data_IF_706091227800
#
_entry.id   IF_706091227800
#
_cell.length_a   1.000
_cell.length_b   1.000
_cell.length_c   1.000
_cell.angle_alpha   90.00
_cell.angle_beta   90.00
_cell.angle_gamma   90.00
#
_symmetry.space_group_name_H-M   'P 1'
#
loop_
_entity.id
_entity.type
_entity.pdbx_description
1 polymer ?
#
# COMPACT_ATOMS: atom_id res chain seq x y z
N UNK A 1 -19.23 -7.77 -14.95
CA UNK A 1 -19.71 -8.86 -16.09
C UNK A 1 -18.89 -10.01 -15.05
N UNK A 2 -17.59 -10.81 -14.86
CA UNK A 2 -17.27 -11.39 -14.44
C UNK A 2 -17.81 -12.01 -13.42
N UNK A 3 -18.39 -10.66 -12.21
CA UNK A 3 -19.40 -11.29 -10.73
C UNK A 3 -20.23 -11.70 -11.09
N UNK A 4 -20.87 -11.89 -11.97
CA UNK A 4 -22.04 -12.29 -12.90
C UNK A 4 -22.14 -13.61 -13.25
N UNK A 5 -20.69 -13.92 -14.08
CA UNK A 5 -20.41 -15.10 -14.68
C UNK A 5 -19.90 -16.46 -14.03
N UNK A 6 -19.58 -15.85 -12.66
CA UNK A 6 -18.87 -16.96 -11.66
C UNK A 6 -20.13 -17.66 -10.50
N UNK A 7 -21.18 -16.62 -10.80
CA UNK A 7 -22.64 -16.43 -9.52
C UNK A 7 -22.97 -18.33 -9.08
N UNK A 8 -22.47 -18.93 -10.20
CA UNK A 8 -23.13 -20.31 -10.05
C UNK A 8 -21.87 -21.74 -9.76
N UNK A 9 -20.65 -20.93 -9.87
CA UNK A 9 -19.25 -21.56 -9.48
C UNK A 9 -18.89 -21.77 -8.15
N UNK A 10 -17.88 -22.47 -7.52
CA UNK A 10 -17.20 -22.46 -6.24
C UNK A 10 -16.61 -20.97 -6.22
N UNK A 11 -15.76 -20.18 -7.23
CA UNK A 11 -15.46 -19.15 -7.40
C UNK A 11 -15.75 -18.23 -6.85
N UNK A 12 -15.22 -17.19 -5.76
CA UNK A 12 -15.65 -15.75 -5.70
C UNK A 12 -14.92 -14.67 -5.98
N UNK A 13 -15.49 -13.91 -6.37
CA UNK A 13 -15.21 -12.87 -6.91
C UNK A 13 -15.51 -11.81 -5.83
N UNK A 14 -14.68 -10.46 -5.62
CA UNK A 14 -14.48 -9.10 -4.92
C UNK A 14 -13.49 -8.35 -5.38
N UNK A 15 -13.58 -7.11 -4.74
CA UNK A 15 -12.71 -5.95 -4.95
C UNK A 15 -11.84 -5.48 -3.99
N UNK A 16 -10.70 -5.75 -3.71
CA UNK A 16 -9.35 -5.09 -2.83
C UNK A 16 -9.42 -3.98 -3.42
N UNK A 17 -9.28 -2.60 -2.01
CA UNK A 17 -9.11 -1.39 -2.22
C UNK A 17 -7.90 -1.16 -1.08
N UNK A 18 -6.85 -1.46 -1.25
CA UNK A 18 -5.92 -1.56 -0.13
C UNK A 18 -5.45 0.27 0.63
N UNK A 19 -5.14 0.97 -0.61
CA UNK A 19 -5.18 2.33 -0.26
C UNK A 19 -3.47 2.35 -0.72
N UNK A 20 -3.19 3.53 -0.84
CA UNK A 20 -1.71 3.58 -0.80
C UNK A 20 -0.66 2.29 0.27
N UNK A 21 -0.16 1.72 -0.20
CA UNK A 21 0.88 0.53 0.09
C UNK A 21 2.37 0.80 0.09
N UNK A 22 3.17 0.96 0.96
CA UNK A 22 4.32 1.16 0.51
C UNK A 22 5.13 -0.31 0.08
N UNK A 23 4.80 -0.27 -1.18
CA UNK A 23 5.50 -1.46 -2.25
C UNK A 23 5.89 -0.62 -3.56
N UNK A 24 6.92 -0.89 -4.02
CA UNK A 24 8.02 -0.61 -5.34
C UNK A 24 7.38 0.11 -6.04
N UNK A 25 5.85 -0.17 -6.40
CA UNK A 25 5.03 0.25 -7.24
C UNK A 25 4.93 1.39 -6.82
N UNK A 26 3.92 1.41 -5.69
CA UNK A 26 3.49 3.00 -4.82
C UNK A 26 5.04 3.92 -4.53
N UNK A 27 6.25 3.52 -3.68
CA UNK A 27 7.11 4.44 -3.58
C UNK A 27 8.50 3.95 -4.63
N UNK A 28 8.41 4.81 -5.61
CA UNK A 28 9.45 4.80 -6.97
C UNK A 28 10.60 4.80 -6.11
N UNK A 29 11.89 4.03 -6.51
CA UNK A 29 13.21 3.92 -6.43
C UNK A 29 13.75 5.55 -7.00
N UNK A 30 14.98 6.15 -6.41
CA UNK A 30 15.41 7.23 -6.01
C UNK A 30 15.43 7.65 -6.97
N UNK A 31 15.55 7.56 -8.43
CA UNK A 31 16.16 7.86 -10.10
C UNK A 31 14.56 8.01 -10.71
N UNK A 32 13.62 7.43 -10.29
CA UNK A 32 11.87 8.16 -10.54
C UNK A 32 11.16 8.66 -9.22
N UNK A 33 11.85 9.16 -8.21
CA UNK A 33 11.25 9.99 -7.88
C UNK A 33 11.09 11.79 -8.52
N UNK A 34 9.85 11.80 -8.79
CA UNK A 34 9.65 12.91 -9.18
C UNK A 34 9.09 14.41 -8.32
N UNK A 35 8.84 15.65 -8.96
CA UNK A 35 9.07 16.59 -8.32
C UNK A 35 7.27 16.20 -7.41
N UNK A 36 6.47 15.93 -7.81
CA UNK A 36 4.92 15.42 -7.58
C UNK A 36 5.48 14.59 -6.37
N UNK A 37 6.19 13.71 -6.21
CA UNK A 37 6.40 13.36 -5.01
C UNK A 37 6.48 13.84 -3.90
N UNK A 38 8.21 14.53 -4.11
CA UNK A 38 8.56 15.37 -3.34
C UNK A 38 7.50 16.61 -2.57
N UNK A 39 6.43 16.73 -3.53
CA UNK A 39 5.66 18.24 -3.44
C UNK A 39 4.54 17.52 -1.96
N UNK A 40 4.31 16.18 -2.51
CA UNK A 40 3.14 15.72 -2.40
C UNK A 40 3.45 14.53 -0.91
N UNK A 41 4.78 14.78 -0.42
CA UNK A 41 5.29 13.85 0.72
C UNK A 41 4.44 13.76 2.16
N UNK A 42 3.88 15.41 2.60
CA UNK A 42 3.18 15.56 3.47
C UNK A 42 1.75 14.35 3.44
N UNK A 43 1.14 14.82 2.60
CA UNK A 43 -0.01 13.92 2.16
C UNK A 43 0.21 12.70 1.95
N UNK A 44 0.58 12.43 1.18
CA UNK A 44 1.21 10.56 1.17
C UNK A 44 1.43 9.96 2.16
N UNK A 45 2.34 10.98 3.18
CA UNK A 45 2.34 9.81 4.82
C UNK A 45 1.45 9.82 5.40
N UNK A 46 0.24 10.84 5.43
CA UNK A 46 -1.28 10.67 6.14
C UNK A 46 -1.59 9.84 5.54
N UNK A 47 -1.97 9.32 4.43
CA UNK A 47 -3.05 8.38 4.02
C UNK A 47 -1.93 6.95 4.01
N UNK A 48 -0.26 6.92 3.22
CA UNK A 48 0.19 5.54 3.65
C UNK A 48 0.28 4.60 4.82
N UNK A 49 0.20 3.11 4.51
CA UNK A 49 0.13 2.47 5.45
C UNK A 49 1.63 1.44 4.42
N UNK A 50 2.04 0.53 5.44
CA UNK A 50 3.28 -0.16 5.83
C UNK A 50 2.66 -1.58 5.36
N UNK A 51 3.12 -2.58 4.36
CA UNK A 51 2.74 -3.64 3.42
C UNK A 51 1.92 -4.76 4.74
N UNK A 52 3.00 -4.76 5.69
CA UNK A 52 2.80 -5.38 6.85
C UNK A 52 1.98 -5.21 7.90
N UNK A 53 1.26 -3.85 7.82
CA UNK A 53 -0.33 -3.34 8.66
C UNK A 53 -1.45 -3.89 8.05
N UNK A 54 -0.71 -3.49 6.39
CA UNK A 54 -2.77 -3.89 5.80
C UNK A 54 -2.63 -4.87 5.27
N UNK A 55 -1.97 -6.00 4.85
CA UNK A 55 -2.00 -7.32 4.68
C UNK A 55 -2.96 -8.09 5.30
N UNK A 56 -2.27 -8.60 6.75
CA UNK A 56 -3.13 -9.60 7.67
C UNK A 56 -4.45 -8.95 7.70
N UNK A 57 -4.72 -7.39 8.19
CA UNK A 57 -6.28 -6.90 8.10
C UNK A 57 -7.13 -7.71 6.43
N UNK A 58 -6.34 -7.52 4.99
CA UNK A 58 -6.77 -7.62 4.52
C UNK A 58 -7.40 -9.25 4.05
N UNK A 59 -6.36 -10.08 4.48
CA UNK A 59 -6.39 -11.54 4.34
C UNK A 59 -7.74 -11.75 5.52
N UNK A 60 -7.44 -11.34 6.63
CA UNK A 60 -8.57 -11.90 7.44
C UNK A 60 -10.32 -11.46 6.74
N UNK A 61 -10.32 -10.06 5.87
CA UNK A 61 -11.46 -9.78 5.51
C UNK A 61 -11.45 -10.22 4.42
N UNK A 62 -10.77 -11.00 3.01
CA UNK A 62 -10.58 -12.03 2.24
C UNK A 62 -11.43 -13.51 2.74
N UNK A 63 -10.63 -13.93 3.56
CA UNK A 63 -11.24 -15.29 3.88
C UNK A 63 -12.37 -14.45 5.02
N UNK A 64 -13.17 -13.90 5.49
CA UNK A 64 -14.12 -13.49 6.12
C UNK A 64 -15.19 -13.75 5.02
N UNK A 65 -15.17 -12.98 3.34
CA UNK A 65 -16.05 -12.55 2.79
C UNK A 65 -16.76 -14.07 2.10
N UNK A 66 -18.67 -14.19 2.47
CA UNK A 66 -19.04 -15.11 1.70
C UNK A 66 -19.35 -14.72 0.57
N UNK A 67 -20.05 -13.72 0.21
CA UNK A 67 -20.67 -13.26 -1.07
C UNK A 67 -20.08 -12.59 -2.00
N UNK A 68 -20.26 -13.24 -3.55
CA UNK A 68 -19.73 -12.25 -4.45
C UNK A 68 -19.73 -10.83 -4.62
N UNK A 69 -18.79 -10.44 -5.26
CA UNK A 69 -18.97 -8.94 -5.69
C UNK A 69 -18.77 -7.92 -4.00
N UNK A 70 -18.11 -8.27 -3.31
CA UNK A 70 -17.35 -8.18 -1.81
C UNK A 70 -16.63 -6.90 -2.21
N UNK A 71 -16.57 -5.65 -1.71
CA UNK A 71 -15.43 -4.83 -1.49
C UNK A 71 -15.06 -4.90 -0.46
N UNK A 72 -13.83 -5.26 -0.40
CA UNK A 72 -12.81 -5.00 1.06
C UNK A 72 -11.92 -3.67 0.52
N UNK A 73 -12.64 -2.99 1.69
CA UNK A 73 -11.57 -1.60 1.28
C UNK A 73 -10.82 -1.06 3.14
N UNK A 74 -9.79 -0.99 2.45
CA UNK A 74 -8.50 -1.00 3.94
C UNK A 74 -8.85 0.66 4.21
N UNK A 75 -8.96 1.74 3.32
CA UNK A 75 -9.32 3.42 3.60
C UNK A 75 -10.11 3.64 3.13
N UNK A 76 -11.37 3.51 4.26
CA UNK A 76 -12.58 4.05 3.99
C UNK A 76 -12.46 5.58 4.27
N UNK A 77 -13.49 6.02 4.03
CA UNK A 77 -13.30 7.52 4.26
C UNK A 77 -13.03 8.30 5.70
N UNK A 78 -13.71 7.67 6.79
CA UNK A 78 -13.70 7.85 8.02
C UNK A 78 -12.27 7.53 8.10
N UNK A 79 -11.52 6.62 7.80
CA UNK A 79 -10.32 6.60 8.41
C UNK A 79 -9.44 7.62 7.62
N UNK A 80 -9.33 7.87 6.05
CA UNK A 80 -8.82 9.00 5.80
C UNK A 80 -9.06 10.34 6.65
N UNK A 81 -10.40 10.67 6.86
CA UNK A 81 -10.66 11.78 7.20
C UNK A 81 -9.90 11.77 8.92
N UNK A 82 -10.08 10.94 9.60
CA UNK A 82 -9.31 10.81 11.40
C UNK A 82 -7.86 10.77 10.94
N UNK A 83 -7.29 10.28 10.09
CA UNK A 83 -6.04 10.55 9.35
C UNK A 83 -5.64 12.26 9.08
N UNK A 84 -6.58 12.41 8.42
CA UNK A 84 -6.28 13.85 8.59
C UNK A 84 -6.58 14.89 9.78
N UNK A 85 -7.19 14.41 10.24
CA UNK A 85 -7.64 14.97 12.19
C UNK A 85 -6.46 15.03 12.99
N UNK A 86 -5.48 13.73 13.05
CA UNK A 86 -4.77 13.30 13.74
C UNK A 86 -3.48 14.08 13.12
N UNK A 87 -3.25 14.28 12.30
CA UNK A 87 -1.98 15.08 11.33
C UNK A 87 -1.80 16.17 11.77
N UNK A 88 -2.61 16.81 12.30
CA UNK A 88 -2.49 18.20 12.98
C UNK A 88 -1.91 17.98 14.60
N UNK A 89 -1.92 16.63 15.35
CA UNK A 89 -1.43 16.19 16.72
C UNK A 89 0.06 15.46 16.52
N UNK A 90 -0.38 14.58 15.52
CA UNK A 90 0.97 13.54 15.19
C UNK A 90 1.26 13.15 13.83
N UNK A 91 2.50 13.66 13.59
CA UNK A 91 3.02 13.91 12.12
C UNK A 91 3.31 11.80 11.94
N UNK A 92 3.31 11.91 10.87
CA UNK A 92 3.70 10.02 10.12
C UNK A 92 4.76 10.45 9.29
N UNK A 93 5.91 9.46 9.01
CA UNK A 93 6.90 9.18 7.75
C UNK A 93 6.90 7.78 7.96
N UNK A 94 5.58 7.18 6.73
CA UNK A 94 5.32 6.08 6.01
C UNK A 94 6.45 5.89 5.17
N UNK A 95 6.59 6.76 4.33
CA UNK A 95 6.99 6.98 2.90
C UNK A 95 8.45 7.21 3.32
N UNK A 96 8.85 8.27 4.42
CA UNK A 96 10.49 8.36 4.22
C UNK A 96 10.86 7.25 4.80
N UNK A 97 10.34 6.10 5.51
CA UNK A 97 10.78 5.12 5.86
C UNK A 97 10.73 3.24 5.05
N UNK A 98 10.25 3.83 3.97
CA UNK A 98 9.72 2.67 2.55
C UNK A 98 11.32 3.36 1.98
N UNK A 99 10.96 4.77 2.01
CA UNK A 99 12.53 5.09 0.90
C UNK A 99 13.74 4.45 1.28
N UNK A 100 13.82 4.45 2.76
CA UNK A 100 15.40 4.23 3.25
C UNK A 100 15.03 2.78 3.71
N UNK A 101 14.05 1.71 3.82
CA UNK A 101 14.40 0.76 3.06
C UNK A 101 15.00 0.17 1.47
N UNK A 102 13.96 1.30 0.43
CA UNK A 102 14.59 0.58 -0.50
C UNK A 102 15.19 0.63 -0.84
N UNK A 103 15.82 2.08 -0.48
CA UNK A 103 17.50 2.33 -0.75
C UNK A 103 18.41 1.42 -0.67
N UNK A 104 18.32 1.03 0.56
CA UNK A 104 19.25 0.18 1.11
C UNK A 104 19.16 -0.92 0.64
N UNK A 105 18.08 -1.54 0.13
CA UNK A 105 18.06 -2.75 -0.53
C UNK A 105 18.81 -2.58 -1.81
N UNK A 106 18.93 -1.24 -2.68
CA UNK A 106 19.31 -1.17 -3.50
C UNK A 106 21.24 -0.55 -3.62
N UNK A 107 21.25 -0.43 -2.67
CA UNK A 107 23.04 -0.58 -2.06
C UNK A 107 23.55 -1.45 -2.07
N UNK A 108 22.78 -2.30 -1.24
CA UNK A 108 23.24 -3.92 -1.42
C UNK A 108 23.21 -4.82 -1.74
N UNK A 109 22.44 -4.83 -3.26
CA UNK A 109 22.73 -5.27 -4.66
C UNK A 109 23.59 -4.78 -5.43
N UNK A 110 23.73 -3.59 -5.37
CA UNK A 110 24.72 -2.83 -6.27
C UNK A 110 26.35 -3.38 -5.46
N UNK A 111 27.05 -3.22 -4.28
CA UNK A 111 27.88 -4.22 -3.38
C UNK A 111 27.91 -5.89 -4.03
N UNK A 112 27.25 -6.57 -3.85
CA UNK A 112 27.21 -7.82 -3.79
C UNK A 112 27.40 -8.45 -5.84
N UNK A 113 26.41 -7.50 -6.60
CA UNK A 113 27.07 -7.14 -7.65
C UNK A 113 28.85 -6.80 -8.13
N UNK A 114 29.54 -6.10 -7.80
CA UNK A 114 30.79 -5.99 -7.97
C UNK A 114 31.86 -6.70 -7.19
N UNK A 115 31.40 -7.85 -5.95
CA UNK A 115 32.29 -8.48 -5.25
C UNK A 115 32.44 -9.93 -6.29
N UNK A 116 31.00 -10.34 -7.21
CA UNK A 116 30.72 -11.37 -7.92
C UNK A 116 31.46 -11.03 -9.31
N UNK A 117 31.82 -10.10 -9.99
CA UNK A 117 32.40 -9.60 -11.09
C UNK A 117 34.09 -9.55 -11.09
#
# INVERSE_FOLDING_TARGET
ALVREVADTPVKIGFLSPGIVTTEMAVPRAARRDEFFGKNMNFLNILADHVETVTPWAVDRILAARKNGTVIRWMGFGRAAGRFAMSLVRKRHVIEEAMQRLDASDADNQNNTKETA
#
